data_IF_514323913702
#
_entry.id   IF_514323913702
#
_cell.length_a   1.000
_cell.length_b   1.000
_cell.length_c   1.000
_cell.angle_alpha   90.00
_cell.angle_beta   90.00
_cell.angle_gamma   90.00
#
_symmetry.space_group_name_H-M   'P 1'
#
loop_
_entity.id
_entity.type
_entity.pdbx_description
1 polymer ?
#
# COMPACT_ATOMS: atom_id res chain seq x y z
N UNK A 1 -1.00 -11.03 -12.35
CA UNK A 1 -2.76 -10.80 -12.71
C UNK A 1 -2.37 -10.39 -14.20
N UNK A 2 -1.68 -9.12 -14.11
CA UNK A 2 -1.47 -8.25 -15.27
C UNK A 2 -0.94 -9.73 -16.45
N UNK A 3 -0.25 -10.08 -16.10
CA UNK A 3 -0.03 -11.02 -17.37
C UNK A 3 -1.32 -12.01 -17.76
N UNK A 4 -2.15 -12.06 -16.82
CA UNK A 4 -3.42 -12.73 -17.06
C UNK A 4 -4.20 -12.22 -18.24
N UNK A 5 -4.18 -10.91 -17.70
CA UNK A 5 -5.18 -9.70 -18.31
C UNK A 5 -4.54 -9.71 -19.67
N UNK A 6 -3.22 -9.25 -19.98
CA UNK A 6 -2.61 -9.96 -21.43
C UNK A 6 -3.16 -10.74 -22.54
N UNK A 7 -2.75 -11.76 -21.63
CA UNK A 7 -3.12 -13.04 -22.21
C UNK A 7 -4.62 -13.42 -22.36
N UNK A 8 -5.57 -12.71 -21.94
CA UNK A 8 -6.83 -12.52 -21.84
C UNK A 8 -7.16 -11.30 -23.39
N UNK A 9 -6.62 -10.69 -23.11
CA UNK A 9 -6.66 -9.63 -24.32
C UNK A 9 -6.59 -10.14 -25.42
N UNK A 10 -4.65 -10.76 -25.82
CA UNK A 10 -4.69 -11.88 -26.82
C UNK A 10 -5.46 -12.45 -27.07
N UNK A 11 -6.08 -13.29 -26.30
CA UNK A 11 -6.96 -14.20 -26.63
C UNK A 11 -8.47 -13.83 -27.41
N UNK A 12 -8.91 -12.86 -26.89
CA UNK A 12 -10.29 -12.11 -27.20
C UNK A 12 -9.61 -11.29 -28.51
N UNK A 13 -8.75 -10.79 -29.12
CA UNK A 13 -8.09 -10.07 -30.70
C UNK A 13 -8.21 -11.22 -31.24
N UNK A 14 -7.54 -12.83 -31.00
CA UNK A 14 -7.71 -13.73 -31.88
C UNK A 14 -9.24 -14.15 -32.20
N UNK A 15 -10.36 -13.95 -31.22
CA UNK A 15 -11.45 -14.68 -31.40
C UNK A 15 -12.46 -13.68 -31.93
N UNK A 16 -11.48 -12.57 -32.22
CA UNK A 16 -12.60 -11.26 -33.11
C UNK A 16 -13.46 -10.92 -31.87
N UNK A 17 -13.43 -10.69 -30.49
CA UNK A 17 -14.16 -10.21 -29.22
C UNK A 17 -14.23 -8.88 -29.56
N UNK A 18 -15.18 -8.03 -29.24
CA UNK A 18 -14.91 -6.53 -29.26
C UNK A 18 -14.94 -6.08 -27.62
N UNK A 19 -13.92 -6.44 -27.05
CA UNK A 19 -13.59 -6.45 -25.47
C UNK A 19 -12.16 -5.33 -25.17
N UNK A 20 -12.37 -4.62 -24.64
CA UNK A 20 -11.16 -3.94 -24.00
C UNK A 20 -10.45 -4.21 -22.99
N UNK A 21 -9.57 -4.87 -22.54
CA UNK A 21 -8.64 -4.70 -21.14
C UNK A 21 -8.04 -3.82 -21.29
N UNK A 22 -8.19 -3.95 -19.72
CA UNK A 22 -6.89 -2.76 -19.09
C UNK A 22 -6.55 -3.62 -17.81
N UNK A 23 -5.44 -3.29 -17.92
CA UNK A 23 -4.45 -3.94 -16.46
C UNK A 23 -4.47 -2.86 -15.78
N UNK A 24 -4.77 -2.64 -14.37
CA UNK A 24 -4.16 -1.38 -13.46
C UNK A 24 -2.95 -2.12 -12.29
N UNK A 25 -1.99 -1.47 -12.09
CA UNK A 25 -1.05 -2.31 -10.69
C UNK A 25 -1.85 -1.90 -9.84
N UNK A 26 -1.89 -3.30 -8.79
CA UNK A 26 -2.29 -2.91 -7.22
C UNK A 26 -1.04 -3.93 -6.69
N UNK A 27 -0.45 -2.94 -5.60
CA UNK A 27 0.29 -3.35 -4.74
C UNK A 27 0.49 -2.30 -3.38
N UNK A 28 0.53 -2.73 -2.35
CA UNK A 28 1.15 -2.02 -1.49
C UNK A 28 2.49 -1.17 -1.33
N UNK A 29 3.38 -1.99 -1.93
CA UNK A 29 4.69 -1.65 -2.24
C UNK A 29 4.50 -0.61 -3.10
N UNK A 30 3.76 0.03 -3.89
CA UNK A 30 4.34 1.44 -4.56
C UNK A 30 5.29 1.30 -5.62
N UNK A 31 5.67 0.01 -5.78
CA UNK A 31 7.00 0.05 -6.93
C UNK A 31 6.84 0.09 -8.35
N UNK A 32 6.00 0.26 -8.99
CA UNK A 32 5.60 -0.46 -10.36
C UNK A 32 5.87 0.76 -10.90
N UNK A 33 7.19 0.78 -11.95
CA UNK A 33 7.77 1.84 -12.76
C UNK A 33 6.94 2.16 -13.93
N UNK A 34 6.88 3.05 -14.81
CA UNK A 34 6.95 4.21 -14.57
C UNK A 34 5.47 4.59 -13.26
N UNK A 35 4.88 3.80 -12.63
CA UNK A 35 3.26 4.30 -12.48
C UNK A 35 3.37 5.12 -10.65
N UNK A 36 3.10 6.55 -10.82
CA UNK A 36 3.02 7.03 -9.62
C UNK A 36 3.04 6.54 -8.14
N UNK A 37 1.18 6.02 -8.46
CA UNK A 37 0.99 5.04 -7.45
C UNK A 37 -0.03 4.05 -7.81
N UNK A 38 0.16 2.70 -7.16
CA UNK A 38 -0.45 1.76 -7.17
C UNK A 38 -1.59 1.52 -6.64
N UNK A 39 -2.69 0.86 -7.17
CA UNK A 39 -4.34 0.89 -6.30
C UNK A 39 -3.85 0.37 -4.97
N UNK A 40 -4.49 0.47 -3.95
CA UNK A 40 -4.23 0.16 -2.25
C UNK A 40 -3.11 0.81 -1.37
N UNK A 41 -2.24 1.33 -2.20
CA UNK A 41 -0.82 1.69 -1.59
C UNK A 41 -0.83 2.60 -0.68
N UNK A 42 -2.10 4.06 -0.96
CA UNK A 42 -1.93 5.01 -0.29
C UNK A 42 -3.14 4.38 1.09
N UNK A 43 -3.84 3.36 0.29
CA UNK A 43 -4.82 3.19 1.80
C UNK A 43 -4.21 2.18 2.42
N UNK A 44 -2.94 1.44 2.01
CA UNK A 44 -2.44 0.63 3.05
C UNK A 44 -1.13 1.72 4.34
N UNK A 45 -1.06 2.54 3.95
CA UNK A 45 -0.40 3.48 4.51
C UNK A 45 -1.45 4.73 5.79
N UNK A 46 -2.89 4.63 4.98
CA UNK A 46 -3.60 5.41 5.89
C UNK A 46 -3.34 4.25 7.35
N UNK A 47 -4.30 2.94 6.49
CA UNK A 47 -4.78 2.32 7.69
C UNK A 47 -3.65 1.67 8.61
N UNK A 48 -2.31 1.74 7.88
CA UNK A 48 -0.84 1.18 8.91
C UNK A 48 -1.06 2.39 9.85
N UNK A 49 -1.09 3.42 9.62
CA UNK A 49 -0.96 5.01 10.49
C UNK A 49 -1.83 4.69 11.51
N UNK A 50 -2.95 4.34 11.04
CA UNK A 50 -3.99 4.07 12.13
C UNK A 50 -4.00 3.00 13.14
N UNK A 51 -3.30 1.77 12.32
CA UNK A 51 -2.72 0.96 13.50
C UNK A 51 -1.66 1.12 14.26
N UNK A 52 -1.15 1.64 13.98
CA UNK A 52 0.16 2.05 14.59
C UNK A 52 0.04 3.29 15.91
N UNK A 53 -1.33 3.73 15.73
CA UNK A 53 -1.97 4.85 16.95
C UNK A 53 -2.60 3.89 17.72
N UNK A 54 -3.05 2.39 17.66
CA UNK A 54 -3.55 1.99 18.74
C UNK A 54 -2.06 1.10 19.72
N UNK A 55 -1.66 1.03 18.62
CA UNK A 55 -0.04 0.25 19.07
C UNK A 55 0.82 1.28 19.85
N UNK A 56 0.93 2.45 19.78
CA UNK A 56 1.49 3.35 20.47
C UNK A 56 0.72 3.70 21.63
N UNK A 57 -1.16 3.61 21.92
CA UNK A 57 -1.72 3.66 23.03
C UNK A 57 -1.26 2.69 24.22
N UNK A 58 -1.05 1.52 23.64
CA UNK A 58 -0.04 0.42 24.47
C UNK A 58 1.02 0.80 25.00
N UNK A 59 1.67 1.68 24.35
CA UNK A 59 3.01 2.16 24.70
C UNK A 59 2.83 3.23 25.83
N UNK A 60 1.74 4.07 25.70
CA UNK A 60 1.69 5.07 26.87
C UNK A 60 1.24 4.08 28.22
N UNK A 61 0.18 3.10 28.11
CA UNK A 61 -0.02 2.55 29.20
C UNK A 61 0.85 1.96 30.03
N UNK A 62 2.04 1.57 29.26
CA UNK A 62 3.65 0.93 29.75
C UNK A 62 4.72 1.48 29.36
N UNK A 63 5.14 2.88 29.70
CA UNK A 63 6.10 3.75 29.31
C UNK A 63 7.26 3.17 29.27
N UNK A 64 7.96 1.98 29.64
CA UNK A 64 8.74 1.31 29.76
C UNK A 64 8.90 0.28 28.39
N UNK A 65 8.39 0.52 27.73
CA UNK A 65 8.01 -0.49 26.21
C UNK A 65 8.92 0.10 25.63
N UNK A 66 9.84 -0.49 24.57
CA UNK A 66 10.68 -0.35 23.28
C UNK A 66 9.76 -1.18 21.81
N UNK A 67 8.82 -0.39 21.57
CA UNK A 67 7.96 -1.22 20.47
C UNK A 67 9.13 -0.78 18.89
N UNK A 68 9.19 -2.50 18.34
CA UNK A 68 10.14 -2.22 16.89
C UNK A 68 8.46 -2.52 15.90
N UNK A 69 7.99 -1.74 15.19
CA UNK A 69 6.84 -2.60 14.02
C UNK A 69 7.36 -2.19 13.03
N UNK A 70 7.41 -3.89 11.92
CA UNK A 70 7.55 -4.01 11.02
C UNK A 70 6.20 -3.62 10.20
N UNK A 71 6.84 -3.11 8.90
CA UNK A 71 5.93 -2.74 7.71
C UNK A 71 6.29 -3.75 6.61
N UNK A 72 5.42 -4.28 6.02
CA UNK A 72 5.15 -5.16 4.86
C UNK A 72 5.84 -4.03 3.47
N UNK A 73 6.49 -4.94 2.60
CA UNK A 73 7.44 -4.29 1.36
C UNK A 73 8.33 -5.35 1.20
N UNK A 74 8.70 -5.52 -0.10
CA UNK A 74 9.46 -6.39 -0.33
C UNK A 74 10.44 -5.63 -1.23
N UNK A 75 12.29 -5.54 -0.46
CA UNK A 75 13.02 -4.56 -1.19
C UNK A 75 12.72 -3.36 -0.90
N UNK A 76 11.44 -2.57 -0.60
CA UNK A 76 10.76 -0.94 -0.62
C UNK A 76 10.20 -0.95 0.46
N UNK A 77 11.06 0.52 1.41
CA UNK A 77 10.84 1.29 2.08
C UNK A 77 9.89 1.98 2.33
N UNK A 78 9.36 2.53 0.92
CA UNK A 78 8.41 3.06 0.83
C UNK A 78 6.85 3.21 1.50
N UNK A 79 6.27 1.92 1.93
CA UNK A 79 5.00 1.87 2.65
C UNK A 79 5.38 2.05 4.15
N UNK A 80 6.68 1.69 4.71
CA UNK A 80 6.79 2.16 5.90
C UNK A 80 6.91 3.57 6.20
N UNK A 81 7.81 4.37 5.10
CA UNK A 81 7.75 5.88 5.35
C UNK A 81 6.70 6.58 5.52
N UNK A 82 6.18 6.15 4.26
CA UNK A 82 4.42 7.02 4.29
C UNK A 82 3.69 6.41 5.02
N UNK A 83 3.26 5.24 5.82
CA UNK A 83 3.12 5.34 7.08
C UNK A 83 3.43 6.21 8.33
N UNK A 84 4.99 6.41 8.30
CA UNK A 84 5.52 6.85 9.45
C UNK A 84 5.28 8.40 9.30
N UNK A 85 5.12 8.55 7.84
CA UNK A 85 4.33 10.51 7.50
C UNK A 85 3.10 10.70 7.54
N UNK A 86 2.38 9.42 7.38
CA UNK A 86 1.13 9.73 7.65
C UNK A 86 0.32 9.83 9.45
N UNK A 87 1.37 8.91 10.16
CA UNK A 87 0.97 8.63 11.30
C UNK A 87 1.40 10.54 11.64
N UNK A 88 2.82 11.09 11.47
CA UNK A 88 3.28 12.04 11.77
C UNK A 88 1.84 13.60 11.56
N UNK A 89 1.18 12.99 10.59
CA UNK A 89 -0.07 14.08 10.43
C UNK A 89 -1.11 13.71 11.71
N UNK A 90 -1.33 12.51 11.82
CA UNK A 90 -2.29 12.43 12.88
C UNK A 90 -2.53 12.81 14.11
N UNK A 91 -0.39 12.63 14.58
CA UNK A 91 -0.29 13.53 15.65
C UNK A 91 -0.10 14.95 15.89
N UNK A 92 0.05 15.52 14.96
CA UNK A 92 -0.04 17.13 14.88
C UNK A 92 -1.18 16.95 14.83
N UNK A 93 -2.64 16.75 14.18
CA UNK A 93 -4.11 17.35 14.01
C UNK A 93 -4.09 16.31 15.70
N UNK A 94 -3.75 16.10 16.58
CA UNK A 94 -4.03 15.66 17.66
C UNK A 94 -3.40 16.65 19.23
N UNK A 95 -2.73 17.69 18.43
CA UNK A 95 -1.85 18.72 19.32
C UNK A 95 -2.81 19.78 19.15
#
# INVERSE_FOLDING_TARGET
TNTAAADLAAFLAKHNYGLTVIGLPKTIDNDVYPIRQSLGAWTAAEQGARYFRNVVAEHNANPRMLIIHEVMGRNCGWLTAATAAAYRKLLDQES
#
